data_IF_566170519008
#
_entry.id   IF_566170519008
#
_cell.length_a   1.000
_cell.length_b   1.000
_cell.length_c   1.000
_cell.angle_alpha   90.00
_cell.angle_beta   90.00
_cell.angle_gamma   90.00
#
_symmetry.space_group_name_H-M   'P 1'
#
loop_
_entity.id
_entity.type
_entity.pdbx_description
1 polymer ?
#
# COMPACT_ATOMS: atom_id res chain seq x y z
N UNK A 1 -0.13 7.43 22.52
CA UNK A 1 0.39 6.36 21.97
C UNK A 1 -0.93 5.58 21.81
N UNK A 2 -1.63 5.27 22.26
CA UNK A 2 -2.80 4.37 21.55
C UNK A 2 -3.98 5.09 21.04
N UNK A 3 -3.74 6.43 19.78
CA UNK A 3 -4.46 6.91 19.59
C UNK A 3 -4.56 6.12 17.70
N UNK A 4 -6.59 5.89 17.89
CA UNK A 4 -6.78 5.32 16.51
C UNK A 4 -6.47 4.16 16.42
N UNK A 5 -6.37 3.10 17.66
CA UNK A 5 -6.37 1.37 17.25
C UNK A 5 -7.70 1.34 18.13
N UNK A 6 -8.57 0.71 17.18
CA UNK A 6 -9.79 0.25 17.25
C UNK A 6 -9.91 -1.60 17.18
N UNK A 7 -10.42 -1.85 17.73
CA UNK A 7 -10.53 -3.38 17.14
C UNK A 7 -11.89 -3.83 16.55
N UNK A 8 -11.46 -4.98 15.33
CA UNK A 8 -11.97 -5.23 14.56
C UNK A 8 -13.37 -6.22 14.66
N UNK A 9 -13.05 -6.99 16.01
CA UNK A 9 -14.26 -7.64 16.86
C UNK A 9 -14.56 -7.79 18.02
N UNK A 10 -14.57 -6.46 18.02
CA UNK A 10 -14.91 -5.98 19.99
C UNK A 10 -15.73 -7.27 20.63
N UNK A 11 -17.02 -7.39 20.33
CA UNK A 11 -17.56 -8.90 20.65
C UNK A 11 -17.20 -9.92 21.43
N UNK A 12 -16.22 -10.08 20.38
CA UNK A 12 -15.59 -11.70 21.00
C UNK A 12 -14.60 -10.98 22.16
N UNK A 13 -14.18 -10.36 22.79
CA UNK A 13 -14.00 -9.95 24.05
C UNK A 13 -15.02 -10.53 25.18
N UNK A 14 -16.41 -10.96 25.18
CA UNK A 14 -17.20 -11.80 25.97
C UNK A 14 -16.59 -13.06 26.15
N UNK A 15 -15.99 -13.53 25.44
CA UNK A 15 -15.36 -14.86 25.79
C UNK A 15 -14.48 -14.83 26.89
N UNK A 16 -14.32 -13.76 27.27
CA UNK A 16 -13.56 -13.82 28.80
C UNK A 16 -14.47 -14.02 29.50
N UNK A 17 -15.71 -13.68 29.60
CA UNK A 17 -16.67 -13.58 30.81
C UNK A 17 -17.33 -15.54 30.71
N UNK A 18 -17.30 -15.92 29.44
CA UNK A 18 -17.39 -16.91 29.50
C UNK A 18 -16.33 -18.14 30.18
N UNK A 19 -14.72 -18.11 29.96
CA UNK A 19 -13.65 -18.18 30.61
C UNK A 19 -14.03 -17.95 32.46
N UNK A 20 -14.77 -16.67 32.60
CA UNK A 20 -14.72 -16.56 34.19
C UNK A 20 -15.99 -17.31 34.61
N UNK A 21 -17.10 -17.58 34.19
CA UNK A 21 -17.97 -18.20 34.86
C UNK A 21 -17.88 -19.81 34.46
N UNK A 22 -17.32 -20.38 33.90
CA UNK A 22 -16.29 -21.48 33.73
C UNK A 22 -15.55 -21.73 35.30
N UNK A 23 -14.57 -21.05 35.07
CA UNK A 23 -13.80 -20.94 36.32
C UNK A 23 -14.18 -20.90 38.00
N UNK A 24 -15.66 -20.04 37.80
CA UNK A 24 -16.48 -20.11 39.30
C UNK A 24 -17.10 -21.65 38.91
N UNK A 25 -17.93 -22.12 37.93
CA UNK A 25 -19.21 -23.12 38.04
C UNK A 25 -18.50 -24.61 37.69
N UNK A 26 -17.49 -24.49 37.20
CA UNK A 26 -16.62 -26.10 36.44
C UNK A 26 -15.80 -26.16 37.92
N UNK A 27 -16.25 -27.24 38.44
CA UNK A 27 -15.32 -27.78 39.70
C UNK A 27 -14.24 -28.88 38.96
N UNK A 28 -12.86 -28.59 39.17
CA UNK A 28 -11.43 -29.04 38.33
C UNK A 28 -11.55 -30.59 38.48
N UNK A 29 -12.64 -31.52 38.23
CA UNK A 29 -12.48 -33.07 37.71
C UNK A 29 -11.20 -33.39 38.08
N UNK A 30 -10.38 -33.52 39.06
CA UNK A 30 -9.10 -33.71 39.42
C UNK A 30 -8.99 -35.28 39.95
N UNK A 31 -10.13 -36.08 39.59
CA UNK A 31 -9.70 -37.10 40.11
C UNK A 31 -8.69 -38.32 39.32
N UNK A 32 -7.91 -38.28 40.27
CA UNK A 32 -6.49 -39.10 39.84
C UNK A 32 -6.69 -40.27 39.48
N UNK A 33 -6.25 -40.81 38.53
CA UNK A 33 -7.03 -42.12 37.80
C UNK A 33 -5.84 -42.96 38.32
N UNK A 34 -5.05 -42.35 39.12
CA UNK A 34 -3.92 -43.53 40.18
C UNK A 34 -4.38 -43.42 41.50
N UNK A 35 -5.12 -42.54 41.99
CA UNK A 35 -5.36 -42.70 43.31
C UNK A 35 -6.63 -42.15 43.97
N UNK A 36 -7.42 -42.89 43.85
CA UNK A 36 -9.11 -42.82 44.10
C UNK A 36 -9.34 -41.13 45.08
N UNK A 37 -8.18 -41.83 46.14
CA UNK A 37 -8.94 -40.66 47.45
C UNK A 37 -7.11 -40.12 47.92
N UNK A 38 -6.72 -39.29 47.16
CA UNK A 38 -5.73 -38.53 48.12
C UNK A 38 -6.13 -38.00 49.65
N UNK A 39 -7.12 -37.63 49.70
CA UNK A 39 -7.17 -37.67 51.07
C UNK A 39 -6.41 -38.17 52.56
N UNK A 40 -6.28 -39.21 51.86
CA UNK A 40 -5.33 -40.71 52.90
C UNK A 40 -4.22 -40.25 53.58
N UNK A 41 -3.43 -39.45 52.78
CA UNK A 41 -1.70 -39.28 52.21
C UNK A 41 -1.61 -37.80 53.24
N UNK A 42 -2.26 -37.29 53.67
CA UNK A 42 -2.08 -36.28 54.76
C UNK A 42 -2.31 -34.72 54.13
N UNK A 43 -2.99 -34.03 54.18
CA UNK A 43 -3.70 -32.90 52.96
C UNK A 43 -2.20 -31.71 52.84
N UNK A 44 -1.72 -32.37 52.11
CA UNK A 44 -0.47 -31.25 51.52
C UNK A 44 -0.75 -30.20 50.84
N UNK A 45 -1.71 -29.04 51.47
CA UNK A 45 -2.02 -27.79 50.50
C UNK A 45 -1.36 -27.28 50.04
N UNK A 46 -1.20 -27.79 48.86
CA UNK A 46 -0.37 -26.98 47.67
C UNK A 46 -0.42 -25.85 47.20
N UNK A 47 -0.04 -24.89 47.80
CA UNK A 47 -0.53 -23.60 47.35
C UNK A 47 -0.22 -23.37 46.34
N UNK A 48 -1.01 -22.67 45.42
CA UNK A 48 -0.90 -22.37 44.10
C UNK A 48 0.16 -21.26 43.95
N UNK A 49 1.47 -21.19 43.52
CA UNK A 49 2.38 -19.52 43.08
C UNK A 49 1.25 -18.53 42.71
N UNK A 50 1.56 -17.08 42.82
CA UNK A 50 0.94 -16.13 42.44
C UNK A 50 1.39 -16.08 41.08
N UNK A 51 2.39 -16.38 40.77
CA UNK A 51 3.15 -16.12 39.19
C UNK A 51 2.55 -17.08 38.42
N UNK A 52 1.80 -18.62 38.75
CA UNK A 52 1.40 -19.30 38.00
C UNK A 52 0.15 -18.69 37.88
N UNK A 53 -0.89 -18.17 38.35
CA UNK A 53 -2.13 -17.58 38.35
C UNK A 53 -2.22 -16.66 37.19
N UNK A 54 -0.84 -15.58 38.02
CA UNK A 54 -0.72 -14.09 36.35
C UNK A 54 -0.40 -14.56 35.51
N UNK A 55 0.70 -16.07 35.44
CA UNK A 55 0.90 -16.29 33.34
C UNK A 55 -0.72 -17.20 33.25
N UNK A 56 -1.42 -17.92 34.34
CA UNK A 56 -3.05 -18.46 33.35
C UNK A 56 -3.85 -17.09 32.91
N UNK A 57 -3.69 -16.63 34.04
CA UNK A 57 -4.56 -14.87 33.27
C UNK A 57 -4.16 -14.30 32.24
N UNK A 58 -3.23 -14.24 31.91
CA UNK A 58 -1.75 -13.05 30.96
C UNK A 58 -2.11 -13.93 29.98
N UNK A 59 -2.65 -15.16 29.48
CA UNK A 59 -2.45 -16.00 28.30
C UNK A 59 -4.16 -16.21 28.22
N UNK A 60 -4.66 -15.77 28.43
CA UNK A 60 -6.32 -15.97 28.52
C UNK A 60 -6.63 -14.58 27.66
N UNK A 61 -6.19 -13.64 28.93
CA UNK A 61 -5.99 -12.09 28.45
C UNK A 61 -5.79 -11.51 27.38
N UNK A 62 -3.94 -12.43 26.81
CA UNK A 62 -3.60 -11.79 25.44
C UNK A 62 -4.30 -12.84 24.30
N UNK A 63 -4.48 -13.83 24.57
CA UNK A 63 -5.67 -14.42 23.56
C UNK A 63 -6.44 -14.12 23.21
N UNK A 64 -7.44 -13.22 23.80
CA UNK A 64 -8.64 -12.39 23.53
C UNK A 64 -8.43 -11.54 22.85
N UNK A 65 -7.36 -10.50 23.16
CA UNK A 65 -6.75 -9.65 22.96
C UNK A 65 -6.45 -9.73 21.50
N UNK A 66 -5.44 -10.52 20.95
CA UNK A 66 -5.52 -10.95 19.60
C UNK A 66 -6.39 -11.37 18.89
N UNK A 67 -7.59 -12.52 19.61
CA UNK A 67 -8.51 -12.57 18.61
C UNK A 67 -9.88 -11.33 18.67
N UNK A 68 -9.71 -10.15 19.14
CA UNK A 68 -10.40 -9.61 18.69
C UNK A 68 -10.07 -8.17 17.64
N UNK A 69 -8.61 -8.81 17.20
CA UNK A 69 -8.00 -7.95 16.16
C UNK A 69 -7.81 -6.61 15.95
N UNK A 70 -6.85 -6.07 16.99
CA UNK A 70 -6.30 -4.57 16.89
C UNK A 70 -6.18 -4.40 15.75
N UNK A 71 -6.91 -3.36 14.84
CA UNK A 71 -6.32 -2.76 13.74
C UNK A 71 -6.35 -1.48 14.25
N UNK A 72 -5.47 -0.96 13.33
CA UNK A 72 -5.31 0.75 12.62
C UNK A 72 -5.41 0.90 11.71
N UNK A 73 -7.16 1.63 11.59
CA UNK A 73 -6.95 2.15 10.26
C UNK A 73 -6.38 3.57 9.67
N UNK A 74 -6.08 2.82 8.37
CA UNK A 74 -5.24 3.95 7.20
C UNK A 74 -6.19 4.44 6.18
N UNK A 75 -6.84 5.51 6.03
CA UNK A 75 -7.19 5.74 4.58
C UNK A 75 -6.12 6.40 3.51
N UNK A 76 -6.21 5.76 2.85
CA UNK A 76 -5.43 5.93 1.65
C UNK A 76 -6.19 6.47 0.31
N UNK A 77 -6.31 7.94 -0.06
CA UNK A 77 -7.16 8.21 -0.74
C UNK A 77 -6.18 8.14 -1.96
N UNK A 78 -7.11 7.22 -3.10
CA UNK A 78 -6.41 6.69 -4.03
C UNK A 78 -5.60 7.68 -5.06
N UNK A 79 -4.64 7.90 -5.26
CA UNK A 79 -3.90 9.00 -6.01
C UNK A 79 -4.63 8.93 -7.41
N UNK A 80 -5.80 10.13 -7.37
CA UNK A 80 -6.65 9.64 -9.08
C UNK A 80 -5.41 10.66 -10.05
N UNK A 81 -5.97 9.94 -11.13
CA UNK A 81 -5.04 10.75 -12.26
C UNK A 81 -4.46 9.33 -13.27
N UNK A 82 -4.70 9.75 -15.02
CA UNK A 82 -3.87 8.59 -15.36
C UNK A 82 -2.23 8.56 -15.14
N UNK A 83 -1.66 7.88 -16.15
CA UNK A 83 -0.54 7.51 -16.46
C UNK A 83 -0.03 8.05 -17.75
N UNK A 84 0.18 9.08 -17.59
CA UNK A 84 0.87 10.15 -19.09
C UNK A 84 2.09 9.90 -19.72
N UNK A 85 2.66 9.25 -20.51
CA UNK A 85 4.18 9.53 -21.07
C UNK A 85 3.74 10.89 -22.16
N UNK A 86 4.97 11.81 -21.74
CA UNK A 86 4.82 12.85 -22.75
C UNK A 86 6.23 12.02 -23.60
N UNK A 87 6.26 12.31 -24.81
CA UNK A 87 7.41 12.13 -25.40
C UNK A 87 7.53 13.60 -26.52
N UNK A 88 8.44 14.30 -26.47
CA UNK A 88 8.85 15.60 -26.83
C UNK A 88 9.62 14.94 -28.06
N UNK A 89 9.74 15.48 -29.48
CA UNK A 89 10.64 15.51 -30.32
C UNK A 89 11.93 17.14 -29.90
N UNK A 90 12.52 17.33 -29.55
CA UNK A 90 13.52 18.30 -29.73
C UNK A 90 13.13 19.54 -31.08
N UNK A 91 13.33 18.62 -32.23
CA UNK A 91 13.30 19.55 -33.11
C UNK A 91 12.41 20.72 -33.15
N UNK A 92 10.46 20.31 -32.14
CA UNK A 92 9.82 20.91 -32.77
C UNK A 92 9.55 21.99 -31.30
N UNK A 93 10.55 22.43 -30.65
CA UNK A 93 10.68 23.03 -29.21
C UNK A 93 10.71 24.18 -30.18
N UNK A 94 9.80 25.28 -30.04
CA UNK A 94 9.38 26.20 -29.71
C UNK A 94 9.27 27.17 -28.22
N UNK A 95 9.13 28.60 -27.95
CA UNK A 95 8.62 28.89 -27.04
C UNK A 95 6.94 29.07 -26.66
N UNK A 96 6.21 28.70 -27.81
CA UNK A 96 5.25 28.83 -27.88
C UNK A 96 4.74 26.98 -27.39
N UNK A 97 5.19 26.11 -28.30
CA UNK A 97 4.95 24.82 -27.25
C UNK A 97 5.38 24.71 -25.93
N UNK A 98 6.19 25.36 -25.08
CA UNK A 98 7.22 25.29 -23.82
C UNK A 98 5.72 25.85 -23.02
N UNK A 99 5.03 26.68 -23.55
CA UNK A 99 3.94 27.16 -22.85
C UNK A 99 2.80 26.28 -23.25
N UNK A 100 2.33 25.85 -24.08
CA UNK A 100 1.17 25.03 -24.51
C UNK A 100 1.86 23.76 -23.45
N UNK A 101 3.06 22.99 -23.49
CA UNK A 101 3.21 21.91 -22.34
C UNK A 101 2.85 22.05 -21.14
N UNK A 102 3.55 23.28 -20.61
CA UNK A 102 3.21 23.90 -19.11
C UNK A 102 1.81 24.12 -18.73
N UNK A 103 0.68 24.41 -19.67
CA UNK A 103 -0.63 24.75 -19.59
C UNK A 103 -1.36 23.32 -19.60
N UNK A 104 -0.79 22.44 -20.30
CA UNK A 104 -1.23 20.90 -20.71
C UNK A 104 -0.90 20.53 -18.56
N UNK A 105 0.42 20.25 -18.42
CA UNK A 105 0.75 20.00 -17.33
C UNK A 105 -0.01 20.57 -16.23
N UNK A 106 -0.67 21.56 -16.05
CA UNK A 106 -1.24 22.36 -14.74
C UNK A 106 -2.39 22.16 -14.64
N UNK A 107 -2.81 21.76 -16.21
CA UNK A 107 -4.44 21.48 -15.72
C UNK A 107 -4.77 19.79 -15.94
N UNK A 108 -3.51 19.27 -15.43
CA UNK A 108 -3.86 17.94 -15.53
C UNK A 108 -3.33 17.23 -13.79
N UNK A 109 -3.13 18.25 -12.81
CA UNK A 109 -2.53 18.41 -11.51
C UNK A 109 -2.44 17.15 -10.98
N UNK A 110 -3.55 16.17 -10.67
CA UNK A 110 -3.91 14.66 -10.73
C UNK A 110 -3.24 13.41 -11.15
N UNK A 111 -2.77 13.77 -12.61
CA UNK A 111 -2.20 12.37 -13.78
C UNK A 111 -0.66 12.55 -13.10
N UNK A 112 -0.33 11.13 -13.12
CA UNK A 112 1.40 10.89 -13.08
C UNK A 112 1.69 11.24 -14.95
N UNK A 113 2.57 12.22 -14.86
CA UNK A 113 3.34 12.37 -16.01
C UNK A 113 4.96 11.30 -16.14
N UNK A 114 5.20 11.55 -17.26
CA UNK A 114 6.62 10.90 -17.37
C UNK A 114 7.06 11.72 -19.02
N UNK A 115 7.99 11.87 -18.80
CA UNK A 115 9.08 12.53 -19.66
C UNK A 115 9.92 12.08 -20.72
N UNK A 116 9.87 12.19 -21.94
CA UNK A 116 10.89 11.26 -22.99
C UNK A 116 11.89 12.25 -23.85
N UNK A 117 12.80 12.87 -23.93
CA UNK A 117 12.91 13.45 -24.84
C UNK A 117 14.09 13.04 -25.92
N UNK A 118 14.23 12.71 -26.50
CA UNK A 118 14.87 11.84 -27.46
C UNK A 118 16.11 13.07 -28.00
N UNK A 119 16.83 13.50 -27.18
CA UNK A 119 18.24 14.67 -27.59
C UNK A 119 19.35 13.90 -27.12
N UNK A 120 20.32 14.83 -27.85
CA UNK A 120 21.70 14.26 -28.03
C UNK A 120 22.23 14.13 -26.53
N UNK A 121 21.37 14.76 -25.30
CA UNK A 121 21.89 14.14 -23.65
C UNK A 121 20.99 13.23 -22.92
N UNK A 122 20.12 13.08 -23.98
CA UNK A 122 18.61 12.17 -24.02
C UNK A 122 17.88 11.97 -22.46
N UNK A 123 16.97 12.68 -22.37
CA UNK A 123 16.06 13.22 -21.01
C UNK A 123 14.91 12.27 -20.69
N UNK A 124 15.27 11.59 -19.94
CA UNK A 124 13.77 10.98 -19.15
C UNK A 124 13.73 11.33 -17.63
N UNK A 125 12.65 11.21 -17.54
CA UNK A 125 11.92 11.79 -16.08
C UNK A 125 10.69 10.37 -15.76
N UNK A 126 10.79 9.80 -15.10
CA UNK A 126 10.01 8.61 -14.88
C UNK A 126 9.02 9.07 -14.33
N UNK A 127 7.52 8.44 -13.80
CA UNK A 127 6.93 8.44 -13.89
C UNK A 127 6.75 9.84 -12.36
N UNK A 128 5.92 10.64 -12.75
CA UNK A 128 5.90 11.36 -11.40
C UNK A 128 4.98 12.53 -11.43
N UNK A 129 4.47 13.02 -9.82
CA UNK A 129 3.01 14.11 -9.79
C UNK A 129 3.71 15.40 -9.62
N UNK A 130 5.57 15.39 -9.64
CA UNK A 130 5.53 16.71 -9.62
C UNK A 130 5.87 17.39 -11.01
N UNK A 131 4.44 18.01 -11.13
CA UNK A 131 4.84 18.20 -12.74
C UNK A 131 5.57 19.99 -13.09
N UNK A 132 5.68 20.73 -11.90
CA UNK A 132 6.46 22.03 -11.94
C UNK A 132 8.16 21.33 -12.06
N UNK A 133 8.24 20.23 -11.69
CA UNK A 133 9.56 19.71 -12.46
C UNK A 133 10.01 19.35 -13.89
N UNK A 134 8.52 18.49 -14.43
CA UNK A 134 8.23 18.15 -15.29
C UNK A 134 8.26 19.53 -16.75
N UNK A 135 7.39 20.62 -15.80
CA UNK A 135 7.32 21.47 -16.93
C UNK A 135 8.82 22.24 -17.13
N UNK A 136 9.35 22.49 -15.30
CA UNK A 136 10.73 23.31 -15.51
C UNK A 136 12.21 22.68 -16.13
N UNK A 137 11.98 21.45 -16.24
CA UNK A 137 12.83 20.95 -17.30
C UNK A 137 12.80 21.41 -19.03
N UNK A 138 11.22 20.71 -19.46
CA UNK A 138 11.15 21.56 -21.04
C UNK A 138 11.38 22.67 -21.33
N UNK A 139 11.19 23.84 -20.62
CA UNK A 139 11.45 25.10 -20.48
C UNK A 139 13.03 24.84 -20.53
N UNK A 140 13.88 24.46 -19.75
CA UNK A 140 15.11 24.58 -20.13
C UNK A 140 15.61 24.01 -21.34
N UNK A 141 15.13 23.19 -21.66
CA UNK A 141 15.26 22.51 -22.98
C UNK A 141 15.84 23.37 -24.44
N UNK A 142 16.86 23.06 -25.24
CA UNK A 142 17.20 23.98 -26.57
C UNK A 142 16.97 23.23 -27.75
N UNK A 143 16.22 23.28 -28.57
CA UNK A 143 15.94 22.83 -29.87
C UNK A 143 17.01 22.40 -30.53
N UNK A 144 17.06 21.02 -31.34
CA UNK A 144 18.47 20.00 -31.42
C UNK A 144 17.43 19.02 -32.45
N UNK A 145 18.29 18.87 -33.35
CA UNK A 145 17.62 17.08 -33.87
C UNK A 145 17.87 15.81 -33.44
N UNK A 146 16.79 15.52 -33.16
CA UNK A 146 16.41 14.03 -32.37
C UNK A 146 17.13 13.16 -32.34
N UNK A 147 17.86 12.66 -31.64
CA UNK A 147 18.98 11.73 -31.49
C UNK A 147 18.48 10.50 -30.36
N UNK A 148 18.55 9.26 -31.39
CA UNK A 148 18.15 8.01 -30.62
C UNK A 148 16.88 7.51 -31.52
N UNK A 149 16.21 5.98 -31.36
CA UNK A 149 15.36 5.15 -31.79
C UNK A 149 14.30 5.17 -30.65
N UNK A 150 12.98 5.53 -30.91
CA UNK A 150 11.72 5.63 -30.11
C UNK A 150 11.29 4.39 -30.77
N UNK A 151 11.53 3.16 -29.85
CA UNK A 151 10.50 1.69 -30.39
C UNK A 151 10.70 0.73 -29.09
N UNK A 152 11.28 0.72 -27.98
CA UNK A 152 12.01 -0.91 -27.04
C UNK A 152 11.89 0.11 -26.06
N UNK A 153 11.46 1.63 -25.42
CA UNK A 153 11.77 2.34 -24.46
C UNK A 153 10.33 2.58 -23.56
N UNK A 154 9.64 2.58 -24.31
CA UNK A 154 7.91 2.97 -24.11
C UNK A 154 6.86 2.43 -23.36
N UNK A 155 7.00 1.05 -23.41
CA UNK A 155 6.14 0.19 -22.27
C UNK A 155 7.18 0.14 -20.72
N UNK A 156 7.96 0.10 -20.74
CA UNK A 156 9.07 0.12 -19.16
C UNK A 156 8.43 1.31 -18.67
N UNK A 157 7.81 2.65 -18.88
CA UNK A 157 7.55 3.73 -18.51
C UNK A 157 5.96 3.26 -17.80
N UNK A 158 5.14 2.03 -18.66
CA UNK A 158 3.72 1.69 -18.22
C UNK A 158 4.39 0.49 -16.97
N UNK A 159 5.29 -0.42 -16.98
CA UNK A 159 5.42 -1.46 -16.24
C UNK A 159 5.29 -1.16 -14.79
N UNK A 160 5.37 -0.05 -14.58
CA UNK A 160 4.75 0.44 -12.85
C UNK A 160 3.89 1.04 -12.97
N UNK A 161 2.41 0.69 -13.68
CA UNK A 161 1.67 1.48 -13.63
C UNK A 161 0.37 0.16 -13.45
N UNK A 162 -0.02 -0.06 -12.29
CA UNK A 162 -0.60 -1.00 -11.53
C UNK A 162 -2.34 -0.52 -11.64
N UNK A 163 -2.35 0.58 -11.90
CA UNK A 163 -3.69 1.39 -11.73
C UNK A 163 -4.32 1.82 -12.42
N UNK A 164 -3.61 2.38 -13.98
CA UNK A 164 -4.03 3.46 -15.24
C UNK A 164 -3.95 2.86 -16.87
N UNK A 165 -5.13 3.27 -17.61
CA UNK A 165 -4.78 3.11 -18.87
C UNK A 165 -3.50 4.01 -19.49
N UNK A 166 -2.85 3.52 -19.59
CA UNK A 166 -1.79 4.60 -20.02
C UNK A 166 -1.52 5.23 -21.24
N UNK A 167 -1.46 6.34 -21.31
CA UNK A 167 -1.62 6.89 -22.77
C UNK A 167 -0.32 7.70 -22.74
N UNK A 168 -0.35 7.75 -24.15
CA UNK A 168 1.17 8.11 -25.11
C UNK A 168 0.92 9.39 -25.60
N UNK A 169 1.29 10.70 -25.28
CA UNK A 169 1.29 12.05 -26.14
C UNK A 169 2.38 12.16 -26.96
N UNK A 170 2.69 11.86 -28.22
CA UNK A 170 3.51 12.32 -28.92
C UNK A 170 3.77 13.53 -29.89
N UNK A 171 4.41 14.41 -29.46
CA UNK A 171 4.52 15.74 -30.03
C UNK A 171 5.53 16.07 -30.83
N UNK A 172 5.29 15.44 -32.02
CA UNK A 172 6.32 15.95 -33.45
C UNK A 172 5.86 16.58 -34.66
N UNK A 173 6.40 17.14 -35.26
CA UNK A 173 5.97 17.36 -37.08
C UNK A 173 5.94 16.08 -37.68
N UNK A 174 7.08 15.05 -37.69
CA UNK A 174 8.02 13.99 -38.21
C UNK A 174 7.81 12.90 -37.32
N UNK A 175 7.06 12.22 -37.01
CA UNK A 175 6.62 11.20 -35.91
C UNK A 175 7.61 10.24 -36.30
N UNK A 176 7.42 9.69 -37.54
CA UNK A 176 8.34 8.53 -38.37
C UNK A 176 9.62 8.75 -38.05
N UNK A 177 10.24 9.82 -37.65
CA UNK A 177 11.71 10.29 -37.30
C UNK A 177 12.76 9.53 -36.10
N UNK A 178 11.62 9.24 -35.21
CA UNK A 178 11.74 8.56 -34.12
C UNK A 178 10.64 7.55 -33.73
N UNK A 179 9.58 7.40 -33.81
CA UNK A 179 8.79 6.44 -33.56
C UNK A 179 8.51 5.15 -34.74
N UNK A 180 8.99 4.41 -34.34
CA UNK A 180 8.93 3.25 -35.16
C UNK A 180 7.49 2.32 -34.95
N UNK A 181 7.13 2.26 -33.89
CA UNK A 181 5.84 1.67 -33.24
C UNK A 181 5.40 2.04 -31.92
N UNK A 182 4.31 1.86 -31.85
CA UNK A 182 3.10 2.29 -30.90
C UNK A 182 3.09 1.56 -29.95
N UNK A 183 3.58 1.70 -28.29
CA UNK A 183 3.08 0.77 -27.63
C UNK A 183 1.73 -0.49 -27.44
N UNK A 184 2.03 -1.67 -27.95
CA UNK A 184 0.65 -2.61 -27.76
C UNK A 184 -0.27 -2.13 -26.29
N UNK A 185 -1.43 -1.79 -26.23
CA UNK A 185 -2.26 -1.86 -25.37
C UNK A 185 -2.22 -0.18 -24.38
N UNK A 186 -1.17 0.74 -25.30
CA UNK A 186 -1.37 2.11 -24.26
C UNK A 186 -1.85 2.85 -25.19
N UNK A 187 -2.82 3.84 -24.92
CA UNK A 187 -3.36 4.49 -25.73
C UNK A 187 -2.07 5.73 -26.78
N UNK A 188 -2.26 5.92 -27.76
CA UNK A 188 -1.47 7.13 -28.28
C UNK A 188 -2.09 8.30 -28.99
N UNK A 189 -1.31 9.27 -28.86
CA UNK A 189 -2.02 10.66 -29.76
C UNK A 189 -0.92 11.01 -30.24
N UNK A 190 -0.61 11.29 -31.65
CA UNK A 190 0.35 12.02 -31.71
C UNK A 190 -0.42 13.06 -32.19
N UNK A 191 0.53 14.47 -32.23
CA UNK A 191 0.06 15.89 -32.37
C UNK A 191 1.49 16.28 -32.97
N UNK A 192 1.02 16.87 -34.23
CA UNK A 192 1.91 17.74 -34.92
C UNK A 192 1.87 19.44 -34.38
N UNK A 193 3.06 19.96 -33.13
CA UNK A 193 2.73 21.38 -32.72
C UNK A 193 2.82 22.70 -33.99
N UNK A 194 3.49 22.69 -34.75
CA UNK A 194 3.24 23.38 -35.93
C UNK A 194 2.24 23.59 -36.78
N UNK A 195 1.50 22.40 -37.07
CA UNK A 195 0.26 22.28 -37.74
C UNK A 195 -1.04 22.65 -36.97
N UNK A 196 -1.15 22.35 -35.49
CA UNK A 196 -2.11 21.82 -34.34
C UNK A 196 -1.68 22.57 -33.52
N UNK A 197 -2.09 24.25 -33.14
CA UNK A 197 -2.03 24.77 -32.26
C UNK A 197 -2.35 24.58 -30.94
N UNK A 198 -3.96 23.96 -31.32
CA UNK A 198 -5.35 23.86 -30.40
C UNK A 198 -5.20 22.31 -29.93
N UNK A 199 -4.00 21.92 -29.91
CA UNK A 199 -3.72 20.13 -29.66
C UNK A 199 -4.15 20.17 -27.84
N UNK A 200 -3.81 21.07 -27.21
CA UNK A 200 -4.45 21.26 -25.64
C UNK A 200 -5.78 20.94 -25.77
N UNK A 201 -6.91 22.14 -26.30
CA UNK A 201 -7.70 21.89 -26.30
C UNK A 201 -8.50 20.37 -26.84
N UNK A 202 -7.96 19.92 -27.59
CA UNK A 202 -8.31 18.70 -28.53
C UNK A 202 -8.71 17.48 -27.19
N UNK A 203 -7.26 17.19 -27.06
CA UNK A 203 -6.95 15.97 -26.11
C UNK A 203 -7.19 16.44 -24.50
N UNK A 204 -7.83 17.50 -24.12
CA UNK A 204 -9.10 17.73 -22.96
C UNK A 204 -10.19 17.10 -22.93
N UNK A 205 -10.41 17.44 -24.61
CA UNK A 205 -12.21 16.85 -25.03
C UNK A 205 -12.05 14.85 -25.08
N UNK A 206 -10.80 15.01 -25.70
CA UNK A 206 -10.84 13.62 -26.04
C UNK A 206 -10.18 12.64 -24.78
N UNK A 207 -9.58 12.89 -24.02
CA UNK A 207 -9.41 12.63 -23.04
C UNK A 207 -9.43 12.96 -21.59
N UNK A 208 -10.38 13.93 -20.94
CA UNK A 208 -10.37 14.60 -19.68
C UNK A 208 -10.14 14.23 -18.31
N UNK A 209 -9.27 14.82 -17.60
CA UNK A 209 -8.85 14.86 -16.44
C UNK A 209 -10.17 13.79 -15.54
N UNK A 210 -9.62 12.64 -14.78
CA UNK A 210 -10.65 11.94 -14.56
C UNK A 210 -10.30 11.67 -13.04
N UNK A 211 -10.92 11.76 -11.78
CA UNK A 211 -10.67 11.85 -9.98
C UNK A 211 -11.34 10.56 -9.62
N UNK A 212 -10.66 9.21 -9.41
CA UNK A 212 -10.85 8.40 -8.91
C UNK A 212 -11.55 9.22 -7.53
N UNK A 213 -12.60 8.59 -7.16
CA UNK A 213 -13.57 9.24 -6.03
C UNK A 213 -13.49 8.16 -4.87
N UNK A 214 -13.02 7.38 -4.67
CA UNK A 214 -13.00 6.15 -4.09
C UNK A 214 -12.13 5.63 -2.57
N UNK A 215 -11.95 6.66 -1.66
CA UNK A 215 -11.24 6.22 -0.49
C UNK A 215 -11.17 5.06 -0.49
N UNK A 216 -10.23 3.95 -0.30
CA UNK A 216 -9.61 3.07 0.09
C UNK A 216 -9.34 3.41 1.96
N UNK A 217 -10.02 1.84 2.56
CA UNK A 217 -9.98 1.82 4.04
C UNK A 217 -8.58 0.73 4.05
N UNK A 218 -7.67 0.88 4.62
CA UNK A 218 -6.67 -0.50 4.58
C UNK A 218 -6.61 -0.61 6.42
N UNK A 219 -6.28 -1.88 6.73
CA UNK A 219 -6.05 -2.40 8.10
C UNK A 219 -5.12 -2.33 8.57
N UNK A 220 -3.93 -2.06 9.26
CA UNK A 220 -3.04 -2.51 9.55
C UNK A 220 -2.99 -3.24 10.91
N UNK A 221 -2.76 -4.91 10.71
CA UNK A 221 -3.39 -5.97 11.60
C UNK A 221 -2.28 -6.37 12.83
N UNK A 222 -2.34 -5.71 14.37
CA UNK A 222 -1.62 -5.38 15.06
C UNK A 222 -1.93 -6.76 16.15
N UNK A 223 -2.70 -8.13 16.01
CA UNK A 223 -3.06 -9.36 16.45
C UNK A 223 -1.51 -9.90 16.67
N UNK A 224 -0.63 -9.60 15.89
CA UNK A 224 0.92 -10.88 16.10
C UNK A 224 1.16 -10.04 17.60
N UNK A 225 0.94 -9.07 18.29
CA UNK A 225 1.73 -8.90 19.31
C UNK A 225 0.91 -9.19 20.74
N UNK A 226 -0.54 -8.92 20.53
CA UNK A 226 -0.61 -9.82 21.81
C UNK A 226 -0.74 -11.38 21.74
N UNK A 227 -0.67 -12.04 20.39
CA UNK A 227 -0.76 -13.18 20.21
C UNK A 227 0.75 -13.54 20.95
N UNK A 228 1.51 -13.21 20.20
CA UNK A 228 2.98 -14.13 20.60
C UNK A 228 3.35 -13.48 22.25
N UNK A 229 2.70 -12.28 23.17
CA UNK A 229 2.60 -12.09 24.80
C UNK A 229 1.57 -13.48 25.24
N UNK A 230 0.27 -13.59 24.71
CA UNK A 230 -0.29 -15.19 24.99
C UNK A 230 0.70 -16.20 24.81
N UNK A 231 0.75 -16.63 24.23
CA UNK A 231 2.04 -17.88 23.84
C UNK A 231 3.27 -18.26 24.81
N UNK A 232 4.03 -16.67 24.51
CA UNK A 232 5.14 -16.74 26.03
C UNK A 232 4.41 -17.21 27.22
N UNK A 233 3.57 -16.28 27.93
CA UNK A 233 2.68 -16.84 29.18
C UNK A 233 2.23 -18.36 29.02
N UNK A 234 1.51 -18.36 27.89
CA UNK A 234 1.44 -20.24 27.83
C UNK A 234 2.43 -21.04 28.05
N UNK A 235 3.55 -20.80 27.35
CA UNK A 235 4.91 -21.78 28.10
C UNK A 235 4.99 -21.57 29.12
N UNK A 236 5.36 -20.44 29.82
CA UNK A 236 5.55 -20.31 30.98
C UNK A 236 4.64 -20.97 32.27
N UNK A 237 3.52 -20.74 32.26
CA UNK A 237 2.52 -21.84 32.65
C UNK A 237 2.23 -22.94 32.53
N UNK A 238 2.65 -23.20 31.64
CA UNK A 238 2.95 -25.32 31.34
C UNK A 238 4.31 -25.41 32.10
N UNK A 239 5.69 -24.65 31.98
CA UNK A 239 6.52 -25.04 32.37
C UNK A 239 6.39 -25.05 33.96
N UNK A 240 5.35 -24.41 34.22
CA UNK A 240 5.73 -24.30 36.64
C UNK A 240 4.39 -25.03 36.32
N UNK A 241 3.68 -25.76 35.64
CA UNK A 241 2.69 -26.79 36.04
C UNK A 241 3.43 -28.27 36.19
N UNK A 242 4.29 -28.11 35.04
CA UNK A 242 5.02 -29.47 34.52
C UNK A 242 6.20 -30.04 35.56
N UNK A 243 6.91 -28.50 36.35
CA UNK A 243 7.85 -28.80 37.32
C UNK A 243 6.76 -28.95 38.53
N UNK A 244 6.02 -28.65 39.24
CA UNK A 244 5.14 -29.91 40.20
C UNK A 244 4.58 -30.83 40.06
N UNK A 245 4.99 -31.52 38.83
CA UNK A 245 4.59 -32.90 38.39
C UNK A 245 6.13 -33.80 38.79
N UNK A 246 6.85 -33.40 39.58
CA UNK A 246 8.21 -34.38 40.06
C UNK A 246 8.50 -34.19 41.29
N UNK A 247 7.60 -33.43 41.49
CA UNK A 247 7.97 -33.55 43.77
C UNK A 247 7.15 -34.32 44.39
#
# INVERSE_FOLDING_TARGET
MLEGISFQFPKLGFILFFFLACEALCPLRANPVYFPRPALFGGVEVKFPLWLWIAKWAMITFLIIALMSPVREKEVIPQGGRDTLLVIDPAVLSPALKKQVRDFTVRRGEDRLALWVPARGEVIIPMTREHSVVSGIVNGLTSEKAHGTVSTRISRFFTTSSEGAGWTVILSDEPESFVYSLPVGVQSSVVRPSSEPEWVERLEHEFPPYRMGAVYRYYDYYYVYPLFLGFLAMLLYLYGRNQKGMG
#
